data_IF_875641952100
#
_entry.id   IF_875641952100
#
_cell.length_a   1.000
_cell.length_b   1.000
_cell.length_c   1.000
_cell.angle_alpha   90.00
_cell.angle_beta   90.00
_cell.angle_gamma   90.00
#
_symmetry.space_group_name_H-M   'P 1'
#
loop_
_entity.id
_entity.type
_entity.pdbx_description
1 polymer ?
#
# COMPACT_ATOMS: atom_id res chain seq x y z
N UNK A 1 26.70 6.29 -2.81
CA UNK A 1 27.16 5.11 -1.51
C UNK A 1 26.47 4.93 -0.40
N UNK A 2 25.71 6.03 0.47
CA UNK A 2 24.56 5.85 1.65
C UNK A 2 23.77 4.87 0.86
N UNK A 3 22.88 5.11 -0.27
CA UNK A 3 21.39 4.38 -0.80
C UNK A 3 22.02 2.18 -0.42
N UNK A 4 23.40 2.55 -0.73
CA UNK A 4 23.72 1.07 -1.07
C UNK A 4 24.06 0.46 -0.02
N UNK A 5 24.38 1.32 1.05
CA UNK A 5 24.42 1.01 2.34
C UNK A 5 22.68 0.70 2.76
N UNK A 6 21.85 1.34 3.02
CA UNK A 6 21.25 1.08 3.19
C UNK A 6 20.02 -0.18 2.58
N UNK A 7 20.42 0.00 1.11
CA UNK A 7 19.83 -1.27 0.87
C UNK A 7 20.31 -2.62 1.38
N UNK A 8 21.46 -2.75 1.54
CA UNK A 8 22.41 -3.96 1.55
C UNK A 8 22.28 -3.87 3.73
N UNK A 9 22.14 -3.11 4.55
CA UNK A 9 21.07 -3.12 5.79
C UNK A 9 19.72 -3.80 5.55
N UNK A 10 18.93 -3.16 4.80
CA UNK A 10 17.62 -3.88 4.77
C UNK A 10 17.59 -5.26 3.88
N UNK A 11 18.17 -5.93 2.99
CA UNK A 11 18.68 -7.08 2.47
C UNK A 11 19.28 -7.89 3.80
N UNK A 12 20.38 -7.40 4.69
CA UNK A 12 20.24 -8.01 5.75
C UNK A 12 19.44 -8.50 7.06
N UNK A 13 18.42 -7.73 7.42
CA UNK A 13 17.50 -7.35 8.02
C UNK A 13 16.70 -8.62 7.39
N UNK A 14 16.25 -8.35 6.39
CA UNK A 14 15.23 -9.32 5.96
C UNK A 14 15.67 -11.03 5.65
N UNK A 15 16.94 -10.98 5.48
CA UNK A 15 17.58 -12.00 5.57
C UNK A 15 17.66 -12.89 6.76
N UNK A 16 18.22 -12.17 7.64
CA UNK A 16 17.94 -12.31 9.57
C UNK A 16 17.01 -12.74 9.83
N UNK A 17 15.68 -11.41 9.41
CA UNK A 17 14.24 -12.68 9.63
C UNK A 17 13.96 -13.72 9.16
N UNK A 18 13.89 -14.26 7.56
CA UNK A 18 13.68 -15.58 7.13
C UNK A 18 14.35 -16.56 8.01
N UNK A 19 15.75 -16.57 8.36
CA UNK A 19 16.69 -17.51 9.28
C UNK A 19 15.94 -17.82 10.90
N UNK A 20 15.61 -16.25 11.37
CA UNK A 20 15.15 -16.56 12.70
C UNK A 20 13.46 -16.62 12.85
N UNK A 21 12.69 -16.64 11.58
CA UNK A 21 11.53 -17.16 11.50
C UNK A 21 10.88 -18.15 11.91
N UNK A 22 9.81 -18.59 11.62
CA UNK A 22 8.72 -19.43 11.99
C UNK A 22 8.85 -20.65 10.81
N UNK A 23 8.88 -21.76 10.85
CA UNK A 23 9.11 -23.10 10.01
C UNK A 23 8.60 -22.70 8.32
N UNK A 24 7.66 -21.54 8.56
CA UNK A 24 6.81 -21.30 7.21
C UNK A 24 6.91 -20.12 6.89
N UNK A 25 8.15 -19.30 7.40
CA UNK A 25 8.64 -18.05 7.13
C UNK A 25 7.72 -16.93 7.11
N UNK A 26 6.62 -17.21 8.04
CA UNK A 26 5.42 -15.93 8.21
C UNK A 26 5.89 -14.29 8.38
N UNK A 27 6.86 -14.35 8.95
CA UNK A 27 6.84 -13.05 9.44
C UNK A 27 8.01 -12.02 8.07
N UNK A 28 8.83 -13.32 7.47
CA UNK A 28 9.67 -12.93 6.65
C UNK A 28 8.70 -12.44 4.84
N UNK A 29 8.09 -13.53 4.57
CA UNK A 29 6.95 -13.04 3.66
C UNK A 29 5.48 -12.37 3.97
N UNK A 30 5.60 -11.63 4.83
CA UNK A 30 4.64 -10.59 5.38
C UNK A 30 5.64 -8.93 5.73
N UNK A 31 6.99 -9.27 5.96
CA UNK A 31 7.36 -8.23 5.87
C UNK A 31 8.31 -7.43 4.47
N UNK A 32 8.14 -9.02 3.64
CA UNK A 32 8.49 -8.46 1.97
C UNK A 32 6.86 -7.87 1.06
N UNK A 33 5.80 -8.50 1.73
CA UNK A 33 4.58 -8.15 0.91
C UNK A 33 4.45 -7.02 1.60
N UNK A 34 4.39 -6.40 2.57
CA UNK A 34 4.14 -5.15 3.28
C UNK A 34 4.54 -3.99 2.42
N UNK A 35 6.05 -4.07 2.37
CA UNK A 35 7.33 -3.14 1.96
C UNK A 35 6.89 -3.07 0.14
N UNK A 36 6.65 -4.07 -0.44
CA UNK A 36 7.01 -4.56 -1.87
C UNK A 36 5.30 -3.60 -2.39
N UNK A 37 4.04 -4.42 -1.68
CA UNK A 37 2.73 -2.96 -1.57
C UNK A 37 2.63 -1.84 -1.76
N UNK A 38 3.48 -1.55 -0.52
CA UNK A 38 3.78 -0.17 -0.23
C UNK A 38 4.87 1.05 -1.41
N UNK A 39 5.47 0.57 -1.52
CA UNK A 39 6.50 0.84 -2.66
C UNK A 39 6.04 0.97 -4.27
N UNK A 40 4.98 -0.44 -4.26
CA UNK A 40 4.39 -0.39 -5.61
C UNK A 40 3.49 0.32 -6.06
N UNK A 41 2.32 0.81 -4.85
CA UNK A 41 1.27 1.76 -5.11
C UNK A 41 1.99 2.90 -5.13
N UNK A 42 2.59 3.33 -4.14
CA UNK A 42 3.65 4.72 -4.56
C UNK A 42 3.78 5.05 -6.11
N UNK A 43 4.31 4.25 -6.72
CA UNK A 43 4.77 4.24 -8.14
C UNK A 43 3.38 3.88 -9.00
N UNK A 44 2.66 3.59 -8.72
CA UNK A 44 1.02 3.74 -9.54
C UNK A 44 0.54 5.06 -9.45
N UNK A 45 0.46 4.98 -8.69
CA UNK A 45 0.02 6.63 -8.10
C UNK A 45 0.56 7.48 -8.49
N UNK A 46 2.20 7.77 -8.68
CA UNK A 46 2.46 8.64 -9.34
C UNK A 46 2.35 8.87 -10.88
N UNK A 47 1.83 7.52 -11.22
CA UNK A 47 1.42 7.38 -13.18
C UNK A 47 0.31 7.99 -12.52
N UNK A 48 -0.89 7.52 -12.23
CA UNK A 48 -2.05 8.07 -11.48
C UNK A 48 -2.11 9.52 -12.37
N UNK A 49 -1.88 10.50 -10.80
CA UNK A 49 -1.58 11.50 -10.65
C UNK A 49 -0.83 12.26 -12.04
N UNK A 50 -0.33 11.88 -12.33
CA UNK A 50 0.34 12.16 -13.60
C UNK A 50 -0.37 12.41 -14.55
N UNK A 51 -1.00 11.23 -15.15
CA UNK A 51 -1.96 11.06 -16.22
C UNK A 51 -3.28 11.72 -15.96
N UNK A 52 -3.72 12.01 -14.73
CA UNK A 52 -4.76 12.80 -14.19
C UNK A 52 -4.29 14.35 -14.61
N UNK A 53 -3.02 14.68 -14.71
CA UNK A 53 -2.66 15.79 -14.77
C UNK A 53 -2.67 16.36 -16.19
N UNK A 54 -2.11 15.54 -17.02
CA UNK A 54 -2.11 15.62 -18.51
C UNK A 54 -3.88 15.35 -19.49
N UNK A 55 -4.62 14.75 -18.54
CA UNK A 55 -5.68 14.23 -19.00
C UNK A 55 -6.77 15.92 -18.66
N UNK A 56 -6.31 16.64 -17.39
CA UNK A 56 -6.80 17.31 -17.06
C UNK A 56 -6.57 18.98 -17.65
N UNK A 57 -5.57 18.96 -18.45
CA UNK A 57 -4.69 19.90 -19.12
C UNK A 57 -4.08 20.60 -17.97
N UNK A 58 -3.29 20.26 -16.62
CA UNK A 58 -2.96 21.30 -15.79
C UNK A 58 -1.08 21.46 -16.67
N UNK A 59 -0.92 22.49 -16.72
CA UNK A 59 0.70 22.79 -16.60
C UNK A 59 1.58 23.00 -15.45
N UNK A 60 0.86 23.44 -14.18
CA UNK A 60 1.65 23.98 -13.13
C UNK A 60 3.33 22.78 -12.94
N UNK A 61 2.53 21.16 -13.35
CA UNK A 61 3.92 20.46 -12.71
C UNK A 61 4.47 20.25 -13.54
N UNK A 62 4.50 20.60 -14.85
CA UNK A 62 5.79 20.07 -15.69
C UNK A 62 7.07 20.67 -15.72
N UNK A 63 7.74 21.31 -14.63
CA UNK A 63 8.85 21.63 -14.40
C UNK A 63 9.64 20.60 -13.73
N UNK A 64 8.71 19.54 -13.14
CA UNK A 64 9.10 18.69 -11.99
C UNK A 64 8.19 17.31 -12.31
N UNK A 65 7.69 17.25 -13.97
CA UNK A 65 7.08 15.72 -14.28
C UNK A 65 8.09 14.96 -14.69
N UNK A 66 9.21 14.64 -14.52
CA UNK A 66 9.95 14.04 -14.69
C UNK A 66 10.50 12.58 -13.66
N UNK A 67 9.93 13.80 -12.29
CA UNK A 67 10.05 13.10 -11.12
C UNK A 67 9.15 11.66 -10.81
N UNK A 68 7.90 12.44 -11.62
CA UNK A 68 6.89 11.34 -11.78
C UNK A 68 7.18 10.19 -12.52
N UNK A 69 7.41 10.49 -13.47
CA UNK A 69 7.96 9.84 -14.43
C UNK A 69 8.52 8.90 -14.13
N UNK A 70 9.27 9.40 -13.44
CA UNK A 70 10.98 7.83 -12.37
C UNK A 70 10.35 7.44 -12.01
N UNK A 71 9.39 7.81 -10.92
CA UNK A 71 8.84 7.30 -9.63
C UNK A 71 7.73 6.25 -10.42
N UNK A 72 6.99 6.02 -10.69
CA UNK A 72 5.94 5.44 -11.79
C UNK A 72 6.60 4.30 -12.56
N UNK A 73 8.13 4.71 -13.28
CA UNK A 73 8.87 3.42 -14.15
C UNK A 73 9.26 2.20 -12.78
N UNK A 74 9.19 2.53 -11.40
CA UNK A 74 9.38 1.39 -10.46
C UNK A 74 8.27 0.54 -10.66
N UNK A 75 7.51 0.45 -11.10
CA UNK A 75 6.68 -0.48 -11.52
C UNK A 75 7.24 -1.50 -12.11
N UNK A 76 8.61 -1.69 -12.68
CA UNK A 76 9.25 -2.23 -13.40
C UNK A 76 10.27 -3.46 -12.21
N UNK A 77 10.07 -2.86 -10.78
CA UNK A 77 10.65 -4.01 -10.09
C UNK A 77 9.51 -3.88 -9.13
N UNK A 78 8.02 -3.02 -8.47
CA UNK A 78 6.90 -3.69 -7.75
C UNK A 78 6.54 -4.74 -8.28
N UNK A 79 6.23 -4.93 -9.59
CA UNK A 79 5.22 -6.13 -10.38
C UNK A 79 6.33 -7.25 -9.87
N UNK A 80 7.20 -7.32 -10.73
CA UNK A 80 8.35 -8.75 -9.55
C UNK A 80 8.01 -9.22 -8.65
N UNK A 81 8.29 -8.06 -7.56
CA UNK A 81 7.59 -8.84 -6.10
C UNK A 81 6.57 -9.00 -6.20
N UNK A 82 5.58 -8.13 -6.60
CA UNK A 82 4.34 -8.66 -5.99
C UNK A 82 3.96 -10.62 -7.04
N UNK A 83 4.71 -10.72 -8.08
CA UNK A 83 4.75 -12.29 -8.79
C UNK A 83 5.44 -13.12 -7.97
N UNK A 84 6.65 -12.24 -7.15
CA UNK A 84 7.49 -13.01 -6.12
C UNK A 84 6.34 -14.14 -5.35
N UNK A 85 5.51 -13.18 -4.54
CA UNK A 85 4.58 -13.65 -3.22
C UNK A 85 3.24 -14.30 -4.46
N UNK A 86 2.77 -14.31 -5.30
CA UNK A 86 2.20 -14.86 -5.93
C UNK A 86 2.64 -16.46 -6.65
N UNK A 87 3.94 -16.42 -6.93
CA UNK A 87 4.75 -17.61 -7.27
C UNK A 87 4.67 -18.17 -5.84
N UNK A 88 5.05 -17.74 -4.73
CA UNK A 88 5.09 -18.51 -3.25
C UNK A 88 3.69 -18.46 -2.77
N UNK A 89 2.84 -18.57 -3.29
CA UNK A 89 1.29 -19.34 -3.01
C UNK A 89 1.33 -20.35 -3.47
N UNK A 90 1.58 -20.47 -4.88
CA UNK A 90 1.84 -21.13 -5.77
C UNK A 90 2.72 -22.83 -5.70
N UNK A 91 3.46 -22.39 -5.46
CA UNK A 91 4.59 -23.57 -4.71
C UNK A 91 4.49 -24.03 -3.22
N UNK A 92 3.61 -23.24 -2.68
CA UNK A 92 3.12 -23.36 -0.96
C UNK A 92 4.40 -22.85 -0.09
N UNK A 93 5.04 -21.85 -0.88
CA UNK A 93 6.37 -21.87 0.05
C UNK A 93 6.41 -20.45 1.22
N UNK A 94 4.84 -20.50 1.25
CA UNK A 94 3.96 -19.67 2.68
C UNK A 94 2.70 -19.07 2.76
N UNK A 95 2.12 -19.44 3.60
CA UNK A 95 1.00 -19.38 4.01
C UNK A 95 0.07 -17.97 4.76
N UNK A 96 0.65 -17.10 3.72
CA UNK A 96 0.35 -15.48 3.77
C UNK A 96 -1.97 -15.90 3.63
N UNK A 97 -2.14 -16.47 2.58
CA UNK A 97 -3.54 -16.13 2.18
C UNK A 97 -3.68 -17.46 2.47
N UNK A 98 -5.39 -17.37 3.57
CA UNK A 98 -5.55 -18.56 4.12
C UNK A 98 -6.94 -18.99 3.06
N UNK A 99 -7.15 -18.55 2.22
CA UNK A 99 -8.06 -18.94 1.02
C UNK A 99 -7.10 -19.62 -0.07
N UNK A 100 -5.71 -19.73 0.27
CA UNK A 100 -4.96 -20.15 -0.74
C UNK A 100 -5.05 -22.62 -0.41
N UNK A 101 -5.49 -22.59 0.77
CA UNK A 101 -5.09 -24.05 1.54
C UNK A 101 -6.35 -24.45 0.52
N UNK A 102 -6.24 -25.22 -0.18
CA UNK A 102 -6.85 -26.82 -0.46
C UNK A 102 -7.60 -27.34 0.50
N UNK A 103 -7.64 -27.49 1.59
CA UNK A 103 -8.74 -28.06 2.35
C UNK A 103 -9.62 -27.34 2.39
N UNK A 104 -9.54 -25.93 2.95
CA UNK A 104 -10.97 -25.04 2.91
C UNK A 104 -11.49 -25.29 2.01
N UNK A 105 -11.24 -26.23 0.73
CA UNK A 105 -12.19 -25.65 -0.67
C UNK A 105 -12.82 -27.08 -0.56
N UNK A 106 -12.70 -28.47 0.15
CA UNK A 106 -12.98 -29.44 -0.10
C UNK A 106 -14.19 -30.31 1.12
N UNK A 107 -15.02 -29.84 0.07
CA UNK A 107 -16.59 -30.54 0.26
C UNK A 107 -16.76 -31.48 0.98
N UNK A 108 -17.44 -31.24 2.25
CA UNK A 108 -17.19 -32.57 3.59
C UNK A 108 -15.88 -32.74 4.32
N UNK A 109 -14.92 -32.20 4.09
CA UNK A 109 -13.79 -31.87 4.44
C UNK A 109 -13.73 -31.59 6.11
N UNK A 110 -13.48 -31.43 7.35
CA UNK A 110 -13.10 -31.29 8.58
C UNK A 110 -12.96 -29.13 8.27
N UNK A 111 -11.91 -29.13 7.55
CA UNK A 111 -11.17 -27.91 7.23
C UNK A 111 -12.28 -26.80 6.54
N UNK A 112 -13.35 -27.60 5.86
CA UNK A 112 -14.26 -26.83 4.84
C UNK A 112 -14.93 -25.28 5.05
N UNK A 113 -14.32 -24.33 4.17
CA UNK A 113 -15.20 -22.81 4.88
C UNK A 113 -15.91 -22.64 3.31
N UNK A 114 -17.57 -22.73 4.08
CA UNK A 114 -18.44 -22.36 3.03
C UNK A 114 -17.95 -20.61 2.32
N UNK A 115 -17.55 -19.54 3.01
CA UNK A 115 -17.44 -18.27 2.86
C UNK A 115 -16.27 -18.33 1.56
N UNK A 116 -15.51 -19.02 1.48
CA UNK A 116 -13.87 -18.62 0.96
C UNK A 116 -14.36 -19.54 -0.54
N UNK A 117 -14.92 -20.50 -0.29
CA UNK A 117 -15.47 -21.56 -1.19
C UNK A 117 -16.47 -20.75 -2.43
N UNK A 118 -17.59 -20.11 -1.37
CA UNK A 118 -18.21 -19.21 -2.34
C UNK A 118 -17.35 -17.87 -3.07
N UNK A 119 -16.14 -17.39 -2.64
CA UNK A 119 -15.25 -16.51 -3.19
C UNK A 119 -14.08 -16.86 -3.80
N UNK A 120 -14.07 -18.09 -4.02
CA UNK A 120 -12.73 -19.02 -5.51
C UNK A 120 -12.77 -18.73 -6.38
N UNK A 121 -14.46 -18.64 -7.07
CA UNK A 121 -14.25 -17.75 -8.38
C UNK A 121 -13.22 -16.34 -8.32
N UNK A 122 -12.68 -15.21 -7.29
CA UNK A 122 -12.00 -14.63 -7.65
C UNK A 122 -10.93 -14.64 -6.28
N UNK A 123 -10.86 -15.15 -5.33
CA UNK A 123 -10.22 -15.68 -5.03
C UNK A 123 -9.20 -16.94 -5.10
N UNK A 124 -8.35 -16.54 -5.96
CA UNK A 124 -7.46 -18.15 -6.15
C UNK A 124 -6.51 -17.40 -6.96
N UNK A 125 -5.00 -18.77 -6.76
CA UNK A 125 -3.86 -17.99 -7.14
C UNK A 125 -3.83 -17.78 -8.95
N UNK A 126 -4.74 -18.54 -9.95
CA UNK A 126 -4.29 -17.91 -10.82
C UNK A 126 -4.74 -16.55 -11.19
N UNK A 127 -6.08 -16.16 -10.54
CA UNK A 127 -6.56 -14.24 -10.43
C UNK A 127 -5.29 -13.45 -9.99
N UNK A 128 -4.67 -13.84 -8.64
CA UNK A 128 -3.45 -13.05 -8.43
C UNK A 128 -2.34 -13.12 -9.15
N UNK A 129 -2.07 -13.72 -9.65
CA UNK A 129 -0.52 -14.53 -10.24
C UNK A 129 -1.07 -13.61 -12.00
N UNK A 130 -2.33 -13.93 -12.79
CA UNK A 130 -2.35 -13.68 -13.71
C UNK A 130 -3.18 -11.70 -14.06
N UNK A 131 -3.70 -11.53 -13.04
CA UNK A 131 -4.39 -10.50 -12.66
C UNK A 131 -3.31 -9.67 -12.76
N UNK A 132 -2.32 -9.43 -11.30
CA UNK A 132 -0.89 -8.52 -11.42
C UNK A 132 -0.23 -8.83 -12.32
N UNK A 133 -0.06 -9.90 -13.15
CA UNK A 133 1.09 -9.82 -14.44
C UNK A 133 0.29 -9.24 -15.90
N UNK A 134 -1.09 -9.07 -15.92
CA UNK A 134 -2.05 -9.16 -16.89
C UNK A 134 -2.16 -6.97 -16.63
N UNK A 135 -2.31 -6.49 -15.54
CA UNK A 135 -2.84 -5.47 -15.09
C UNK A 135 -1.50 -4.89 -14.97
N UNK A 136 -0.49 -5.54 -14.29
CA UNK A 136 1.23 -4.86 -14.27
C UNK A 136 1.83 -4.88 -15.75
N UNK A 137 1.76 -5.09 -16.31
CA UNK A 137 1.76 -5.46 -17.99
C UNK A 137 1.13 -4.21 -18.92
N UNK A 138 0.00 -3.53 -18.67
CA UNK A 138 -0.80 -2.72 -18.62
C UNK A 138 -0.28 -1.22 -18.12
N UNK A 139 -0.27 -1.47 -16.87
CA UNK A 139 -0.05 -0.07 -16.29
C UNK A 139 1.53 0.11 -16.74
N UNK A 140 2.89 -0.69 -16.74
CA UNK A 140 4.20 -0.51 -17.10
C UNK A 140 3.86 -0.10 -19.14
N UNK A 141 3.70 -0.42 -19.31
CA UNK A 141 3.77 -0.50 -20.88
C UNK A 141 3.07 1.16 -21.58
N UNK A 142 1.94 1.19 -20.81
CA UNK A 142 1.22 2.91 -21.30
C UNK A 142 2.09 3.52 -20.64
N UNK A 143 2.90 3.55 -18.76
CA UNK A 143 3.54 4.61 -18.39
C UNK A 143 5.02 5.02 -19.58
N UNK A 144 5.76 3.82 -19.65
CA UNK A 144 6.77 3.45 -20.71
C UNK A 144 6.45 4.48 -21.62
N UNK A 145 5.76 4.00 -22.02
CA UNK A 145 5.21 4.36 -23.55
C UNK A 145 4.76 6.34 -23.70
N UNK A 146 4.15 6.38 -22.48
CA UNK A 146 4.24 7.86 -22.42
C UNK A 146 4.93 8.46 -21.71
N UNK A 147 6.44 7.88 -21.25
CA UNK A 147 7.83 8.71 -20.97
C UNK A 147 8.33 8.15 -21.66
N UNK A 148 8.54 7.49 -23.26
CA UNK A 148 8.93 7.29 -24.29
C UNK A 148 8.84 8.63 -25.13
N UNK A 149 7.35 8.91 -25.56
CA UNK A 149 7.35 10.01 -26.16
C UNK A 149 7.46 11.07 -25.41
N UNK A 150 7.47 11.33 -23.90
CA UNK A 150 7.87 12.82 -23.63
C UNK A 150 9.41 13.05 -24.00
N UNK A 151 10.66 12.31 -23.69
CA UNK A 151 11.53 12.06 -24.06
C UNK A 151 12.11 12.42 -25.05
N UNK A 152 11.04 11.60 -26.03
CA UNK A 152 11.35 12.03 -28.07
C UNK A 152 11.17 13.50 -28.33
N UNK A 153 10.15 13.91 -27.35
CA UNK A 153 9.31 15.40 -27.43
C UNK A 153 11.06 16.55 -27.63
N UNK A 154 11.81 16.20 -26.18
CA UNK A 154 13.11 16.52 -25.96
C UNK A 154 13.61 16.88 -26.59
N UNK A 155 14.08 15.46 -27.78
CA UNK A 155 15.16 15.47 -28.39
C UNK A 155 14.79 16.10 -29.90
N UNK A 156 13.20 15.97 -30.28
CA UNK A 156 13.01 16.30 -31.23
C UNK A 156 12.60 18.09 -31.70
N UNK A 157 12.72 18.52 -30.65
CA UNK A 157 12.41 19.75 -30.85
C UNK A 157 10.77 20.39 -30.44
N UNK A 158 10.42 21.74 -30.41
CA UNK A 158 8.86 21.70 -30.43
C UNK A 158 8.47 21.15 -31.16
N UNK A 159 7.32 20.33 -31.28
CA UNK A 159 6.19 20.57 -32.41
C UNK A 159 5.02 20.71 -32.20
N UNK A 160 4.57 21.83 -31.44
CA UNK A 160 3.24 22.12 -30.90
C UNK A 160 3.07 21.27 -29.83
N UNK A 161 1.49 21.10 -30.16
CA UNK A 161 0.87 20.24 -29.43
C UNK A 161 0.66 18.59 -29.96
N UNK A 162 1.32 18.39 -30.99
CA UNK A 162 1.19 16.72 -31.44
C UNK A 162 1.76 15.77 -30.66
N UNK A 163 2.82 16.07 -29.90
CA UNK A 163 3.62 14.73 -29.18
C UNK A 163 2.49 14.55 -27.96
N UNK A 164 2.14 16.21 -27.44
CA UNK A 164 0.75 16.08 -26.26
C UNK A 164 -0.13 15.69 -26.05
N UNK A 165 -0.75 15.62 -27.28
CA UNK A 165 -2.34 14.85 -27.62
C UNK A 165 -1.59 13.25 -27.64
N UNK A 166 -0.79 12.92 -28.23
CA UNK A 166 -0.06 11.38 -28.06
C UNK A 166 -0.10 10.97 -26.83
N UNK A 167 0.44 11.70 -25.74
CA UNK A 167 0.61 11.43 -24.70
C UNK A 167 -0.43 11.39 -23.77
N UNK A 168 -1.36 12.34 -24.24
CA UNK A 168 -3.05 12.64 -23.07
C UNK A 168 -3.72 11.38 -24.00
N UNK A 169 -3.64 10.93 -24.87
CA UNK A 169 -4.40 9.35 -25.46
C UNK A 169 -3.98 8.54 -24.93
N UNK A 170 -2.52 8.22 -24.51
CA UNK A 170 -2.52 6.99 -23.46
C UNK A 170 -2.56 7.25 -21.91
N UNK A 171 -2.23 8.64 -21.65
CA UNK A 171 -2.75 8.95 -20.27
C UNK A 171 -4.26 8.55 -19.99
N UNK A 172 -5.18 9.06 -21.09
CA UNK A 172 -6.37 9.05 -20.84
C UNK A 172 -6.93 7.30 -20.90
N UNK A 173 -6.21 5.91 -21.59
CA UNK A 173 -6.42 4.48 -21.23
C UNK A 173 -5.93 4.62 -20.14
N UNK A 174 -4.65 4.80 -19.74
CA UNK A 174 -4.61 4.30 -18.26
C UNK A 174 -4.91 4.54 -17.07
N UNK A 175 -5.85 5.79 -16.92
CA UNK A 175 -6.95 6.13 -15.36
C UNK A 175 -7.78 4.95 -14.98
N UNK A 176 -8.55 4.67 -16.27
CA UNK A 176 -9.26 3.54 -16.07
C UNK A 176 -8.66 2.23 -15.59
N UNK A 177 -7.71 2.04 -16.47
CA UNK A 177 -7.05 0.37 -15.82
C UNK A 177 -6.40 0.90 -14.47
N UNK A 178 -5.96 2.04 -13.94
CA UNK A 178 -5.02 1.88 -13.07
C UNK A 178 -6.41 2.20 -11.60
N UNK A 179 -7.20 2.73 -12.34
CA UNK A 179 -8.54 3.05 -10.84
C UNK A 179 -9.24 1.37 -10.43
N UNK A 180 -9.56 1.22 -11.64
CA UNK A 180 -10.13 -0.36 -11.33
C UNK A 180 -9.34 -1.05 -11.15
N UNK A 181 -8.36 -1.66 -12.12
CA UNK A 181 -7.12 -2.69 -11.58
C UNK A 181 -6.82 -2.12 -10.75
N UNK A 182 -6.57 -1.31 -9.73
CA UNK A 182 -5.62 -0.73 -8.25
C UNK A 182 -7.02 -1.75 -7.22
N UNK A 183 -8.00 -0.91 -7.34
CA UNK A 183 -9.10 -1.25 -6.17
C UNK A 183 -9.17 -3.49 -6.70
N UNK A 184 -8.83 -4.14 -7.90
CA UNK A 184 -9.20 -5.57 -8.02
C UNK A 184 -8.13 -5.89 -7.59
N UNK A 185 -6.69 -5.37 -7.27
CA UNK A 185 -5.73 -5.71 -6.79
C UNK A 185 -5.22 -5.54 -5.09
N UNK A 186 -6.15 -4.62 -4.66
CA UNK A 186 -5.62 -4.11 -3.07
C UNK A 186 -6.82 -5.31 -2.46
N UNK A 187 -8.02 -5.73 -3.48
CA UNK A 187 -8.39 -6.51 -2.72
C UNK A 187 -7.80 -8.22 -3.03
N UNK A 188 -7.37 -8.07 -3.86
CA UNK A 188 -6.21 -9.66 -3.87
C UNK A 188 -4.53 -9.89 -3.09
N UNK A 189 -4.42 -8.54 -3.08
CA UNK A 189 -3.40 -8.38 -2.07
C UNK A 189 -3.03 -8.32 -1.22
N UNK A 190 -3.92 -7.59 -0.56
CA UNK A 190 -3.79 -7.10 1.01
C UNK A 190 -5.51 -7.25 1.80
N UNK A 191 -6.42 -7.26 1.17
CA UNK A 191 -7.90 -7.28 2.20
C UNK A 191 -8.40 -9.14 1.91
N UNK A 192 -7.92 -9.70 1.19
CA UNK A 192 -7.81 -11.25 1.12
C UNK A 192 -6.85 -12.10 1.87
N UNK A 193 -6.06 -10.95 2.82
CA UNK A 193 -5.73 -11.72 3.67
C UNK A 193 -6.32 -12.24 4.88
N UNK A 194 -7.06 -11.32 5.43
CA UNK A 194 -8.21 -11.27 5.70
C UNK A 194 -9.85 -11.56 5.27
N UNK A 195 -9.69 -13.21 4.77
CA UNK A 195 -10.90 -13.73 3.70
C UNK A 195 -12.54 -13.36 3.88
N UNK A 196 -12.77 -14.15 5.27
CA UNK A 196 -13.77 -13.73 5.75
C UNK A 196 -14.48 -11.88 5.94
N UNK A 197 -13.74 -11.63 5.93
CA UNK A 197 -13.93 -9.48 5.74
C UNK A 197 -13.71 -9.38 4.55
N UNK A 198 -14.66 -8.59 4.25
CA UNK A 198 -15.15 -7.27 2.85
C UNK A 198 -15.37 -6.27 3.07
N UNK A 199 -14.27 -5.27 2.57
CA UNK A 199 -15.15 -3.78 1.99
C UNK A 199 -14.74 -3.38 0.69
N UNK A 200 -15.63 -2.61 -0.02
CA UNK A 200 -15.24 -2.15 -1.36
C UNK A 200 -14.45 -0.99 -0.56
N UNK A 201 -14.62 0.33 -0.01
CA UNK A 201 -14.42 0.82 0.84
C UNK A 201 -12.86 1.01 0.96
N UNK A 202 -12.12 0.12 1.22
CA UNK A 202 -11.06 -0.69 1.69
C UNK A 202 -9.96 -0.45 0.25
N UNK A 203 -10.26 -0.38 -0.76
CA UNK A 203 -9.55 -0.38 -2.15
C UNK A 203 -9.41 1.53 -2.14
N UNK A 204 -10.34 2.84 -1.88
CA UNK A 204 -10.05 3.84 -1.57
C UNK A 204 -9.24 3.77 -0.61
N UNK A 205 -9.57 3.46 0.30
CA UNK A 205 -8.86 3.90 1.71
C UNK A 205 -7.33 3.46 1.70
N UNK A 206 -6.83 2.24 1.10
CA UNK A 206 -5.74 1.92 0.45
C UNK A 206 -4.73 2.78 -0.29
N UNK A 207 -5.76 3.25 -2.10
CA UNK A 207 -5.32 3.82 -2.83
C UNK A 207 -5.34 5.34 -2.09
N UNK A 208 -5.73 6.21 -1.10
CA UNK A 208 -5.57 7.32 -0.70
C UNK A 208 -4.20 7.31 -0.20
N UNK A 209 -4.07 6.28 0.71
CA UNK A 209 -3.01 6.48 1.65
C UNK A 209 -1.58 5.89 0.56
N UNK A 210 -1.65 4.94 -0.60
CA UNK A 210 -0.73 5.50 -1.62
C UNK A 210 -0.09 6.50 -1.88
N UNK A 211 -1.58 7.36 -2.39
CA UNK A 211 -1.29 8.74 -3.13
C UNK A 211 -1.22 9.87 -2.29
N UNK A 212 -0.94 9.85 -0.63
CA UNK A 212 -0.27 10.79 0.18
C UNK A 212 0.75 10.64 0.33
N UNK A 213 1.34 8.90 0.73
CA UNK A 213 2.53 8.82 0.48
C UNK A 213 3.29 9.11 -0.59
N UNK A 214 2.50 9.02 -1.94
CA UNK A 214 3.59 9.67 -2.96
C UNK A 214 3.55 11.37 -3.75
N UNK A 215 3.03 11.79 -2.89
CA UNK A 215 3.21 13.43 -2.09
C UNK A 215 4.25 13.77 -1.67
N UNK A 216 4.11 12.62 -0.33
CA UNK A 216 5.40 12.64 0.59
C UNK A 216 6.89 12.77 -0.01
N UNK A 217 6.60 11.93 -0.43
CA UNK A 217 7.71 11.31 -1.55
C UNK A 217 8.26 12.59 -2.93
N UNK A 218 7.42 13.05 -3.35
CA UNK A 218 7.59 14.01 -4.32
C UNK A 218 8.10 15.13 -3.35
N UNK A 219 7.74 15.47 -2.71
CA UNK A 219 8.13 16.93 -1.96
C UNK A 219 9.52 16.12 -1.43
N UNK A 220 9.83 15.37 -0.68
CA UNK A 220 11.32 14.89 0.43
C UNK A 220 11.93 14.32 -1.30
N UNK A 221 12.15 14.19 -2.06
CA UNK A 221 12.75 14.00 -3.50
C UNK A 221 13.18 15.00 -4.16
N UNK A 222 12.40 15.86 -3.88
CA UNK A 222 12.55 17.48 -4.70
C UNK A 222 12.80 18.83 -3.86
N UNK A 223 13.28 18.41 -2.99
CA UNK A 223 13.97 19.01 -1.52
C UNK A 223 15.41 18.42 -1.47
N UNK A 224 15.80 17.31 -1.50
CA UNK A 224 16.76 16.37 -1.68
C UNK A 224 17.64 17.04 -2.71
N UNK A 225 16.63 16.58 -4.05
CA UNK A 225 17.41 17.19 -5.17
C UNK A 225 17.52 18.96 -5.65
N UNK A 226 17.25 19.72 -4.84
CA UNK A 226 16.70 21.11 -5.19
C UNK A 226 18.40 21.27 -3.99
N UNK A 227 18.59 20.63 -2.97
CA UNK A 227 19.43 21.22 -2.14
C UNK A 227 20.74 20.83 -2.59
N UNK A 228 20.45 19.84 -3.09
CA UNK A 228 22.02 19.63 -4.81
C UNK A 228 22.38 20.36 -5.77
N UNK A 229 21.35 21.74 -6.05
CA UNK A 229 21.30 22.34 -7.24
C UNK A 229 20.79 21.62 -8.22
N UNK A 230 19.99 20.85 -8.07
CA UNK A 230 19.41 20.74 -9.15
C UNK A 230 17.32 21.12 -9.04
N UNK A 231 16.90 21.06 -10.14
CA UNK A 231 15.16 21.53 -9.97
C UNK A 231 15.27 23.32 -9.08
N UNK A 232 16.16 23.70 -9.97
CA UNK A 232 15.83 25.74 -9.51
C UNK A 232 14.90 26.14 -9.80
N UNK A 233 14.25 25.57 -10.62
CA UNK A 233 13.16 26.28 -11.31
C UNK A 233 11.87 26.15 -10.54
N UNK A 234 11.86 24.92 -9.93
CA UNK A 234 10.90 24.70 -8.99
C UNK A 234 10.75 25.29 -7.57
N UNK A 235 9.71 26.62 -7.73
CA UNK A 235 9.42 27.78 -7.17
C UNK A 235 8.57 27.25 -5.54
N UNK A 236 8.56 28.44 -4.66
CA UNK A 236 7.96 27.72 -2.95
C UNK A 236 6.78 27.76 -3.60
N UNK A 237 6.22 27.97 -4.93
CA UNK A 237 4.50 28.10 -5.10
C UNK A 237 4.29 26.48 -5.18
N UNK A 238 4.97 25.74 -5.95
CA UNK A 238 5.12 24.57 -6.56
C UNK A 238 5.18 23.32 -5.01
N UNK A 239 5.94 23.85 -3.98
CA UNK A 239 5.88 23.05 -2.90
C UNK A 239 4.11 23.79 -1.91
N UNK A 240 4.12 24.37 -2.22
CA UNK A 240 2.79 25.13 -1.69
C UNK A 240 1.76 24.38 -2.03
N UNK A 241 1.57 24.21 -3.54
CA UNK A 241 1.07 23.29 -4.13
C UNK A 241 0.60 21.49 -3.66
N UNK A 242 1.95 21.07 -3.45
CA UNK A 242 1.87 20.02 -3.21
C UNK A 242 1.78 20.03 -1.87
N UNK A 243 1.99 20.95 -1.07
CA UNK A 243 1.46 20.97 0.37
C UNK A 243 -0.30 20.84 0.71
N UNK A 244 -0.75 21.66 -0.67
CA UNK A 244 -2.22 21.64 -0.85
C UNK A 244 -2.99 19.77 -0.75
N UNK A 245 -1.93 19.61 -1.74
CA UNK A 245 -2.74 18.03 -1.95
C UNK A 245 -2.20 17.70 -1.06
N UNK A 246 -0.98 17.61 -0.13
CA UNK A 246 -0.90 16.51 0.75
C UNK A 246 -1.91 17.06 2.38
N UNK A 247 -1.67 18.31 2.33
CA UNK A 247 -3.45 18.15 3.15
C UNK A 247 -4.75 17.51 3.31
N UNK A 248 -4.82 18.51 1.72
CA UNK A 248 -6.20 17.57 1.52
C UNK A 248 -6.28 16.20 1.28
N UNK A 249 -5.44 15.51 0.91
CA UNK A 249 -5.86 14.03 0.65
C UNK A 249 -5.39 13.24 2.30
N UNK A 250 -4.60 14.19 2.87
CA UNK A 250 -4.47 13.27 4.59
C UNK A 250 -5.72 13.63 5.04
N UNK A 251 -6.72 14.69 5.00
CA UNK A 251 -8.40 14.63 5.32
C UNK A 251 -9.33 13.16 4.70
N UNK A 252 -9.09 13.44 3.20
CA UNK A 252 -9.42 12.57 2.25
C UNK A 252 -9.12 10.90 2.84
N UNK A 253 -8.03 10.41 3.34
CA UNK A 253 -7.60 9.44 3.84
C UNK A 253 -8.69 9.40 4.89
N UNK A 254 -8.75 10.28 5.88
CA UNK A 254 -9.33 9.85 7.68
C UNK A 254 -10.82 10.14 7.41
N UNK A 255 -11.52 10.76 6.15
CA UNK A 255 -12.23 10.61 5.75
C UNK A 255 -12.83 9.11 5.44
N UNK A 256 -12.02 8.44 4.83
CA UNK A 256 -12.46 6.96 3.93
C UNK A 256 -12.01 5.95 5.06
N UNK A 257 -10.96 5.96 5.97
CA UNK A 257 -10.82 5.67 6.92
C UNK A 257 -11.69 5.62 8.15
N UNK A 258 -12.07 6.68 8.65
CA UNK A 258 -13.28 6.97 10.13
C UNK A 258 -14.69 6.11 9.40
N UNK A 259 -15.15 6.99 8.00
CA UNK A 259 -16.32 6.34 7.40
C UNK A 259 -16.46 4.80 7.16
N UNK A 260 -15.37 4.24 6.60
CA UNK A 260 -15.40 2.58 7.30
C UNK A 260 -15.64 2.18 8.71
N UNK A 261 -15.05 2.64 9.62
CA UNK A 261 -15.39 2.45 10.84
C UNK A 261 -16.78 2.63 11.62
N UNK A 262 -16.97 3.91 10.84
CA UNK A 262 -18.62 4.61 11.51
C UNK A 262 -19.56 3.39 10.55
N UNK A 263 -19.33 3.20 9.62
CA UNK A 263 -20.47 2.44 8.82
C UNK A 263 -20.80 0.79 9.83
N UNK A 264 -19.50 0.52 10.07
CA UNK A 264 -19.36 -1.17 10.30
C UNK A 264 -20.04 -0.84 11.87
N UNK A 265 -19.01 0.11 13.03
CA UNK A 265 -19.68 0.54 14.04
C UNK A 265 -21.45 0.37 14.67
N UNK A 266 -22.00 1.30 13.07
CA UNK A 266 -23.27 1.14 13.29
C UNK A 266 -24.07 0.51 12.78
N UNK A 267 -23.51 -0.16 11.74
CA UNK A 267 -24.15 -1.69 10.94
C UNK A 267 -24.31 -2.78 12.72
N UNK A 268 -23.20 -2.81 13.67
CA UNK A 268 -22.88 -3.93 14.24
C UNK A 268 -23.27 -5.34 13.78
N UNK A 269 -22.58 -5.22 12.40
CA UNK A 269 -23.09 -7.10 12.22
C UNK A 269 -21.34 -7.41 12.85
N UNK A 270 -21.49 -8.44 13.54
CA UNK A 270 -20.78 -9.32 13.73
C UNK A 270 -19.56 -9.91 13.19
N UNK A 271 -19.73 -10.42 11.67
CA UNK A 271 -18.57 -10.74 10.95
C UNK A 271 -18.35 -9.39 10.50
N UNK A 272 -18.81 -8.49 10.01
CA UNK A 272 -17.78 -7.17 9.38
C UNK A 272 -17.29 -6.58 10.83
N UNK A 273 -17.47 -6.59 11.89
CA UNK A 273 -17.34 -5.39 13.31
C UNK A 273 -15.64 -5.90 13.43
N UNK A 274 -15.21 -7.64 13.15
CA UNK A 274 -13.92 -8.21 13.87
C UNK A 274 -12.94 -8.16 13.04
N UNK A 275 -12.90 -7.19 11.80
CA UNK A 275 -11.88 -5.98 11.76
C UNK A 275 -10.90 -5.33 12.47
N UNK A 276 -12.16 -4.21 12.78
CA UNK A 276 -11.67 -3.13 13.70
C UNK A 276 -11.46 -3.62 15.06
N UNK A 277 -12.47 -4.49 15.60
CA UNK A 277 -12.06 -4.68 16.93
C UNK A 277 -10.76 -5.72 17.36
N UNK A 278 -10.30 -6.82 16.19
CA UNK A 278 -9.16 -7.00 16.56
C UNK A 278 -7.61 -5.88 16.84
N UNK A 279 -8.36 -4.97 15.41
CA UNK A 279 -7.49 -3.60 15.57
C UNK A 279 -7.07 -2.90 16.86
N UNK A 280 -8.37 -2.65 17.33
CA UNK A 280 -8.64 -1.96 18.43
C UNK A 280 -8.24 -2.45 19.80
N UNK A 281 -8.51 -4.14 20.09
CA UNK A 281 -7.98 -4.47 21.28
C UNK A 281 -6.49 -5.12 21.35
N UNK A 282 -6.42 -5.32 19.87
CA UNK A 282 -4.72 -6.32 20.12
C UNK A 282 -3.61 -5.17 19.24
N UNK A 283 -4.13 -4.16 18.92
CA UNK A 283 -3.24 -3.05 18.34
C UNK A 283 -3.34 -1.57 19.03
N UNK A 284 -4.11 -1.06 19.78
CA UNK A 284 -4.35 -0.03 20.30
C UNK A 284 -3.37 1.17 20.69
N UNK A 285 -2.27 0.62 20.53
CA UNK A 285 -1.10 1.63 20.35
C UNK A 285 -1.13 2.35 19.10
N UNK A 286 -0.73 1.53 18.15
CA UNK A 286 -0.68 1.34 16.54
C UNK A 286 -2.27 1.98 16.29
N UNK A 287 -3.24 2.04 16.53
CA UNK A 287 -4.35 2.24 16.38
C UNK A 287 -4.47 4.02 16.21
N UNK A 288 -4.12 4.00 17.58
CA UNK A 288 -4.44 5.22 17.48
C UNK A 288 -2.73 6.49 17.25
N UNK A 289 -2.18 5.98 17.45
CA UNK A 289 -0.53 6.36 16.72
C UNK A 289 -0.68 6.64 15.37
N UNK A 290 -1.52 5.37 14.17
CA UNK A 290 -1.46 6.02 12.96
C UNK A 290 -2.40 7.04 12.48
N UNK A 291 -3.94 7.15 13.38
CA UNK A 291 -4.42 8.51 13.60
C UNK A 291 -4.10 9.92 14.01
N UNK A 292 -2.81 9.79 14.75
CA UNK A 292 -2.49 10.90 15.10
C UNK A 292 -1.25 11.45 13.94
N UNK A 293 -0.58 10.37 13.62
CA UNK A 293 0.45 10.55 12.61
C UNK A 293 -0.51 10.84 11.01
N UNK A 294 -1.14 10.43 11.05
CA UNK A 294 -1.68 10.58 9.13
C UNK A 294 -2.75 11.45 9.54
N UNK A 295 -3.39 12.16 10.58
CA UNK A 295 -4.22 13.19 10.65
C UNK A 295 -4.29 13.93 11.73
N UNK A 296 -4.10 13.82 12.51
CA UNK A 296 -3.88 15.31 13.62
C UNK A 296 -3.01 15.72 13.60
N UNK A 297 -1.57 15.16 13.51
CA UNK A 297 -0.18 16.52 13.00
C UNK A 297 -0.46 16.32 11.70
N UNK A 298 -0.69 15.94 10.49
CA UNK A 298 -0.63 16.31 9.21
C UNK A 298 -1.86 18.26 9.15
N UNK A 299 -2.91 17.94 10.02
CA UNK A 299 -3.60 19.22 10.23
C UNK A 299 -3.18 20.60 10.48
N UNK A 300 -2.97 19.90 11.94
CA UNK A 300 -2.36 21.12 12.38
C UNK A 300 -1.18 22.02 11.72
N UNK A 301 0.06 21.23 11.36
CA UNK A 301 0.81 21.44 10.71
C UNK A 301 0.88 22.13 9.59
N UNK A 302 0.14 21.83 8.79
CA UNK A 302 -0.11 21.77 7.39
C UNK A 302 -1.55 22.84 7.29
N UNK A 303 -1.86 23.53 8.07
CA UNK A 303 -3.41 24.20 8.04
C UNK A 303 -2.79 25.70 7.89
N UNK A 304 -1.30 26.11 8.66
CA UNK A 304 -1.57 27.34 8.13
C UNK A 304 -0.35 27.42 6.95
N UNK A 305 -0.69 28.68 5.73
CA UNK A 305 -0.32 28.51 4.51
C UNK A 305 1.31 29.01 4.63
N UNK A 306 1.90 29.51 5.37
CA UNK A 306 3.23 29.49 5.64
C UNK A 306 4.13 28.40 5.94
N UNK A 307 3.44 27.45 6.53
CA UNK A 307 4.07 25.95 6.87
C UNK A 307 4.46 25.40 5.65
N UNK A 308 3.63 25.35 4.77
CA UNK A 308 3.29 24.88 3.29
C UNK A 308 4.27 25.46 2.61
N UNK A 309 5.00 26.34 2.70
CA UNK A 309 5.54 27.38 1.85
C UNK A 309 7.47 26.79 2.82
N UNK A 310 7.57 26.87 3.58
CA UNK A 310 8.71 26.52 4.67
C UNK A 310 9.16 24.91 4.42
N UNK A 311 10.59 24.98 3.90
CA UNK A 311 11.21 23.95 3.48
C UNK A 311 11.41 22.80 4.40
N UNK A 312 11.81 23.23 5.74
CA UNK A 312 11.92 22.19 6.83
C UNK A 312 10.63 21.63 7.28
N UNK A 313 9.47 22.74 7.52
CA UNK A 313 7.93 22.11 7.96
C UNK A 313 7.88 21.11 7.47
N UNK A 314 7.29 21.54 5.82
CA UNK A 314 7.02 20.92 4.58
C UNK A 314 7.51 19.07 4.71
N UNK A 315 8.89 19.58 4.22
CA UNK A 315 10.14 18.32 4.80
C UNK A 315 9.75 17.20 5.97
N UNK A 316 9.40 17.92 7.36
CA UNK A 316 9.60 16.90 8.32
C UNK A 316 7.81 16.14 8.18
N UNK A 317 6.95 17.37 7.64
CA UNK A 317 5.48 16.71 7.46
C UNK A 317 5.24 15.42 6.65
N UNK A 318 6.41 15.66 5.47
CA UNK A 318 6.26 14.45 4.62
C UNK A 318 7.24 13.28 5.32
N UNK A 319 8.22 13.47 5.70
CA UNK A 319 8.89 12.25 6.72
C UNK A 319 8.38 11.60 7.48
N UNK A 320 7.08 12.13 8.44
CA UNK A 320 6.30 11.89 9.64
C UNK A 320 5.19 11.26 8.65
N UNK A 321 4.12 11.73 7.42
CA UNK A 321 3.13 11.06 6.84
C UNK A 321 3.56 9.74 6.06
N UNK A 322 5.08 9.90 5.43
CA UNK A 322 5.51 9.02 4.59
C UNK A 322 5.67 7.34 5.84
N UNK A 323 6.15 7.85 7.17
CA UNK A 323 6.31 6.80 7.86
C UNK A 323 5.04 6.19 8.56
N UNK A 324 3.92 7.70 8.49
CA UNK A 324 2.97 6.72 9.46
C UNK A 324 1.94 5.94 8.29
N UNK A 325 1.93 6.44 6.74
CA UNK A 325 1.31 6.02 5.90
C UNK A 325 1.66 4.30 5.47
N UNK A 326 3.16 3.92 6.25
CA UNK A 326 3.91 2.33 6.23
C UNK A 326 3.21 2.16 7.44
N UNK A 327 3.10 2.77 8.48
CA UNK A 327 2.58 1.89 9.92
C UNK A 327 1.14 1.35 9.40
N UNK A 328 0.07 2.16 8.66
CA UNK A 328 -0.97 2.10 8.41
C UNK A 328 -1.10 0.86 7.14
N UNK A 329 -0.46 0.81 6.39
CA UNK A 329 0.06 -0.47 6.03
C UNK A 329 0.12 -1.62 6.58
N UNK A 330 1.27 -1.83 7.66
CA UNK A 330 1.37 -2.62 8.81
C UNK A 330 0.15 -2.79 9.40
N UNK A 331 -1.14 -2.14 10.21
CA UNK A 331 -2.02 -2.70 10.22
C UNK A 331 -3.25 -2.98 9.60
N UNK A 332 -2.74 -2.60 8.07
CA UNK A 332 -3.72 -3.36 6.99
C UNK A 332 -2.84 -5.00 6.83
N UNK A 333 -2.28 -5.58 7.02
CA UNK A 333 -1.12 -6.56 6.63
C UNK A 333 -1.18 -7.53 8.09
N UNK A 334 -0.62 -6.80 8.68
CA UNK A 334 -0.09 -7.88 9.73
C UNK A 334 -1.08 -8.70 10.79
N UNK A 335 -2.07 -7.81 11.02
CA UNK A 335 -3.28 -8.62 12.24
C UNK A 335 -3.31 -9.70 11.20
N UNK A 336 -4.12 -9.85 10.52
CA UNK A 336 -4.39 -10.37 9.32
C UNK A 336 -3.23 -11.92 8.85
N UNK A 337 -2.15 -11.70 8.96
CA UNK A 337 -1.45 -12.42 8.58
C UNK A 337 -0.82 -13.41 10.10
N UNK A 338 -0.93 -12.82 11.10
CA UNK A 338 -0.28 -13.21 12.52
C UNK A 338 -1.44 -14.68 13.11
N UNK A 339 -3.51 -13.64 12.44
CA UNK A 339 -4.46 -15.15 12.62
C UNK A 339 -4.07 -15.89 11.68
N UNK A 340 -4.03 -16.13 10.52
CA UNK A 340 -3.43 -17.10 9.53
C UNK A 340 -2.29 -18.22 10.14
N UNK A 341 -0.87 -17.46 10.68
CA UNK A 341 -0.40 -18.23 11.13
C UNK A 341 -0.89 -18.98 12.53
N UNK A 342 -1.22 -17.86 13.12
CA UNK A 342 -1.82 -19.19 14.47
C UNK A 342 -2.32 -20.24 13.94
N UNK A 343 -3.73 -20.37 13.15
CA UNK A 343 -4.49 -21.50 12.52
C UNK A 343 -3.49 -22.94 11.76
N UNK A 344 -2.65 -22.26 11.16
CA UNK A 344 -1.76 -22.67 10.27
C UNK A 344 -0.51 -23.67 11.34
N UNK A 345 -0.47 -22.93 12.54
CA UNK A 345 0.82 -23.27 13.31
C UNK A 345 0.50 -24.62 14.56
N UNK A 346 -1.02 -24.84 14.18
CA UNK A 346 -2.04 -25.37 14.93
C UNK A 346 -1.87 -24.51 16.63
N UNK A 347 -2.09 -23.69 17.18
CA UNK A 347 -1.87 -22.92 18.58
C UNK A 347 -3.39 -22.70 18.63
N UNK A 348 -3.86 -22.79 17.55
CA UNK A 348 -5.53 -22.70 18.01
C UNK A 348 -6.48 -23.35 18.21
N UNK A 349 -5.87 -24.94 18.89
CA UNK A 349 -6.97 -25.90 19.00
C UNK A 349 -6.35 -26.41 20.52
N UNK A 350 -6.05 -25.39 21.30
CA UNK A 350 -5.71 -25.80 22.95
C UNK A 350 -7.05 -25.20 23.56
N UNK A 351 -8.27 -25.61 23.20
CA UNK A 351 -9.55 -24.83 23.74
C UNK A 351 -10.81 -25.67 23.81
N UNK A 352 -11.00 -26.56 23.56
CA UNK A 352 -12.27 -27.24 23.69
C UNK A 352 -11.70 -29.13 23.64
N UNK A 353 -11.62 -29.50 24.81
CA UNK A 353 -11.89 -30.65 25.30
C UNK A 353 -13.21 -30.83 26.27
N UNK A 354 -13.90 -30.99 25.51
CA UNK A 354 -15.15 -31.22 25.83
C UNK A 354 -15.72 -32.45 26.82
N UNK A 355 -15.26 -32.53 28.04
CA UNK A 355 -16.09 -33.95 28.78
C UNK A 355 -17.40 -34.05 28.60
N UNK A 356 -17.95 -34.64 28.52
CA UNK A 356 -18.77 -35.39 27.82
C UNK A 356 -19.32 -35.85 29.34
N UNK A 357 -20.25 -35.44 30.34
CA UNK A 357 -20.57 -35.93 31.44
C UNK A 357 -22.23 -35.84 31.64
N UNK A 358 -23.12 -36.25 31.53
CA UNK A 358 -24.45 -36.57 30.98
C UNK A 358 -25.94 -35.63 32.02
N UNK A 359 -26.40 -35.95 31.17
CA UNK A 359 -27.55 -35.96 31.89
C UNK A 359 -28.88 -35.18 32.00
N UNK A 360 -30.07 -35.41 31.35
CA UNK A 360 -31.33 -34.73 31.65
C UNK A 360 -31.99 -33.27 31.75
N UNK A 361 -33.04 -32.86 30.10
CA UNK A 361 -34.19 -33.06 30.21
C UNK A 361 -34.46 -31.52 29.91
N UNK A 362 -35.34 -31.49 29.39
CA UNK A 362 -36.64 -30.67 28.41
C UNK A 362 -36.41 -29.94 27.98
N UNK A 363 -37.14 -29.74 26.38
CA UNK A 363 -37.14 -29.58 25.12
C UNK A 363 -37.39 -27.60 25.41
N UNK A 364 -36.94 -26.62 24.60
CA UNK A 364 -37.91 -26.09 23.62
C UNK A 364 -37.07 -25.46 22.61
N UNK A 365 -37.35 -25.61 21.26
CA UNK A 365 -37.03 -25.21 20.12
C UNK A 365 -36.55 -23.81 20.04
N UNK A 366 -35.80 -23.23 19.49
CA UNK A 366 -35.76 -21.92 18.61
C UNK A 366 -34.25 -21.51 17.98
N UNK A 367 -34.25 -21.83 16.83
CA UNK A 367 -33.12 -21.20 15.92
C UNK A 367 -31.91 -20.47 16.60
N UNK A 368 -30.88 -20.68 16.34
CA UNK A 368 -29.65 -20.18 16.55
C UNK A 368 -28.09 -21.19 16.09
N UNK A 369 -28.39 -21.21 14.99
CA UNK A 369 -26.94 -22.06 14.73
C UNK A 369 -26.26 -20.98 13.84
N UNK A 370 -25.66 -20.12 14.81
CA UNK A 370 -24.29 -19.39 13.34
C UNK A 370 -23.40 -18.53 15.05
N UNK A 371 -23.32 -19.45 15.89
CA UNK A 371 -22.32 -18.62 16.69
C UNK A 371 -20.81 -18.92 17.74
N UNK A 372 -20.28 -20.14 16.92
CA UNK A 372 -19.05 -20.62 17.10
C UNK A 372 -17.67 -20.01 16.65
N UNK A 373 -18.16 -19.29 15.71
CA UNK A 373 -16.72 -18.73 15.29
C UNK A 373 -16.26 -17.12 16.00
N UNK A 374 -17.12 -16.75 16.54
CA UNK A 374 -17.37 -15.33 17.11
C UNK A 374 -16.00 -15.86 18.49
N UNK A 375 -15.26 -16.88 19.00
CA UNK A 375 -14.88 -17.06 20.48
C UNK A 375 -13.33 -17.26 19.65
N UNK A 376 -13.07 -17.29 18.95
CA UNK A 376 -11.67 -17.38 18.40
C UNK A 376 -10.74 -16.16 18.70
N UNK A 377 -11.25 -14.69 17.94
CA UNK A 377 -10.43 -13.57 18.05
C UNK A 377 -10.63 -13.14 19.60
N UNK A 378 -11.27 -14.05 20.62
CA UNK A 378 -10.74 -13.08 22.08
C UNK A 378 -9.91 -13.47 22.75
N UNK A 379 -9.39 -14.74 22.73
CA UNK A 379 -8.10 -14.80 23.34
C UNK A 379 -7.13 -15.91 22.98
N UNK A 380 -5.68 -14.36 22.87
CA UNK A 380 -4.75 -14.64 22.32
C UNK A 380 -3.83 -14.97 23.51
N UNK A 381 -3.78 -15.76 24.41
CA UNK A 381 -3.32 -16.05 25.35
C UNK A 381 -1.77 -15.83 25.64
N UNK A 382 -1.55 -15.09 26.81
CA UNK A 382 0.04 -14.41 27.13
C UNK A 382 1.00 -15.51 27.08
N UNK A 383 1.30 -16.27 26.13
CA UNK A 383 1.94 -17.34 26.16
C UNK A 383 3.47 -17.20 25.11
N UNK A 384 3.66 -17.11 23.73
CA UNK A 384 4.56 -17.03 23.13
C UNK A 384 5.46 -15.38 22.83
N UNK A 385 6.25 -14.82 23.74
CA UNK A 385 6.98 -13.57 23.23
C UNK A 385 7.83 -13.23 22.08
N UNK A 386 8.10 -14.40 21.54
CA UNK A 386 8.59 -14.58 20.36
C UNK A 386 7.92 -14.37 19.18
N UNK A 387 6.84 -14.36 19.09
CA UNK A 387 5.66 -14.47 18.17
C UNK A 387 4.81 -12.82 18.04
N UNK A 388 5.44 -12.16 19.06
CA UNK A 388 4.52 -10.91 19.06
C UNK A 388 5.78 -9.81 18.48
N UNK A 389 6.86 -10.28 18.34
CA UNK A 389 7.53 -9.14 18.34
C UNK A 389 7.86 -9.04 16.46
N UNK A 390 7.11 -7.75 16.05
CA UNK A 390 7.40 -7.73 14.26
C UNK A 390 5.91 -8.01 13.86
N UNK A 391 4.79 -8.35 14.93
CA UNK A 391 3.60 -8.47 14.20
C UNK A 391 2.71 -7.30 14.88
N UNK A 392 2.88 -7.50 16.28
CA UNK A 392 2.19 -6.22 17.20
C UNK A 392 2.57 -5.09 17.04
N UNK A 393 3.83 -5.04 17.22
CA UNK A 393 4.70 -3.77 16.67
C UNK A 393 5.92 -3.71 16.14
N UNK A 394 5.94 -2.76 15.13
CA UNK A 394 7.08 -3.32 14.06
C UNK A 394 8.67 -2.94 15.11
N UNK A 395 9.69 -3.95 14.72
CA UNK A 395 10.58 -4.14 15.52
C UNK A 395 12.18 -3.58 14.66
N UNK A 396 13.05 -3.46 15.37
CA UNK A 396 14.59 -3.49 14.49
C UNK A 396 14.52 -4.10 12.59
N UNK A 397 14.01 -5.24 13.32
CA UNK A 397 13.85 -6.46 11.62
C UNK A 397 13.34 -5.21 10.73
N UNK A 398 11.83 -5.22 10.93
CA UNK A 398 11.10 -4.57 9.70
C UNK A 398 11.37 -3.02 9.62
N UNK A 399 12.16 -1.99 10.33
CA UNK A 399 12.39 -0.46 10.45
C UNK A 399 13.58 -1.09 9.51
N UNK A 400 14.24 -1.93 9.27
CA UNK A 400 15.63 -1.90 8.64
C UNK A 400 15.26 -2.35 7.11
N UNK A 401 14.35 -3.12 7.49
CA UNK A 401 13.48 -3.78 5.80
C UNK A 401 13.14 -2.54 5.22
N UNK A 402 12.21 -1.62 6.22
CA UNK A 402 11.98 -0.66 5.44
C UNK A 402 12.63 0.19 4.77
N UNK A 403 13.41 0.58 5.70
CA UNK A 403 14.54 1.63 4.98
C UNK A 403 15.21 0.99 3.94
N UNK A 404 15.74 -0.29 3.87
CA UNK A 404 15.94 -1.07 2.31
C UNK A 404 15.02 -0.57 1.34
N UNK A 405 14.16 -1.27 1.54
CA UNK A 405 12.98 -0.76 0.34
C UNK A 405 12.81 1.11 -0.19
N UNK A 406 12.87 1.64 1.22
CA UNK A 406 12.92 3.19 0.35
C UNK A 406 14.18 3.45 0.13
N UNK A 407 14.94 3.17 0.60
CA UNK A 407 16.95 3.05 -0.32
C UNK A 407 16.78 2.97 -1.34
N UNK A 408 16.19 1.09 -1.87
CA UNK A 408 15.96 0.58 -3.18
C UNK A 408 15.38 1.30 -4.07
N UNK A 409 14.01 2.04 -3.25
CA UNK A 409 13.48 2.84 -4.44
C UNK A 409 13.73 4.24 -4.70
N UNK A 410 14.75 4.80 -3.90
CA UNK A 410 15.22 6.26 -4.19
C UNK A 410 16.39 6.11 -5.11
N UNK A 411 17.08 4.89 -4.86
CA UNK A 411 18.21 4.19 -6.04
C UNK A 411 17.77 4.35 -7.42
N UNK A 412 16.68 3.49 -7.40
CA UNK A 412 16.02 2.81 -8.77
C UNK A 412 15.58 5.02 -9.43
N UNK A 413 14.49 5.74 -8.52
CA UNK A 413 13.97 6.43 -9.11
C UNK A 413 15.37 7.44 -9.55
N UNK A 414 16.61 7.79 -8.68
CA UNK A 414 17.61 8.68 -9.32
C UNK A 414 18.44 7.69 -9.95
N UNK A 415 18.48 6.74 -10.23
CA UNK A 415 18.72 6.24 -11.64
C UNK A 415 18.37 6.67 -12.84
N UNK A 416 16.91 6.55 -12.91
CA UNK A 416 15.68 6.79 -13.77
C UNK A 416 15.76 7.98 -14.21
N UNK A 417 15.88 8.88 -13.61
CA UNK A 417 15.93 10.53 -13.86
C UNK A 417 17.58 10.67 -14.28
N UNK A 418 18.48 10.40 -14.16
CA UNK A 418 19.67 10.39 -15.03
C UNK A 418 19.83 9.93 -15.99
N UNK A 419 18.88 9.41 -16.71
CA UNK A 419 18.59 8.51 -17.77
C UNK A 419 18.01 9.47 -19.22
N UNK A 420 17.65 10.50 -18.69
CA UNK A 420 16.69 11.92 -18.94
C UNK A 420 16.83 13.02 -18.89
N UNK A 421 17.00 14.32 -19.52
CA UNK A 421 17.02 15.41 -18.95
C UNK A 421 15.68 15.92 -18.03
N UNK A 422 16.38 16.39 -17.03
CA UNK A 422 15.55 16.52 -15.78
C UNK A 422 14.07 17.68 -15.97
N UNK A 423 14.22 18.87 -16.89
CA UNK A 423 13.29 19.33 -17.45
C UNK A 423 12.80 19.11 -18.25
N UNK A 424 11.00 19.20 -18.67
CA UNK A 424 10.91 19.22 -19.89
C UNK A 424 10.67 20.28 -20.67
N UNK A 425 12.05 20.85 -21.72
CA UNK A 425 11.93 22.08 -22.25
C UNK A 425 10.92 22.38 -23.17
N UNK A 426 10.75 21.22 -23.77
CA UNK A 426 9.84 21.23 -25.05
C UNK A 426 8.28 21.08 -25.02
N UNK A 427 8.23 20.64 -23.53
CA UNK A 427 6.56 20.36 -23.06
C UNK A 427 6.01 22.10 -23.82
N UNK A 428 4.56 22.03 -24.14
CA UNK A 428 3.97 23.16 -24.33
C UNK A 428 3.56 24.13 -23.23
N UNK A 429 3.47 23.44 -22.20
CA UNK A 429 3.01 23.68 -20.78
C UNK A 429 4.31 24.14 -19.51
N UNK A 430 5.55 24.67 -20.06
CA UNK A 430 6.47 24.42 -19.55
C UNK A 430 6.58 26.31 -19.05
N UNK A 431 6.23 26.89 -19.86
CA UNK A 431 6.01 28.34 -19.79
C UNK A 431 5.23 28.90 -18.84
N UNK A 432 3.67 28.07 -18.37
CA UNK A 432 3.12 28.07 -17.40
C UNK A 432 3.58 27.40 -16.48
N UNK A 433 4.64 26.43 -16.03
CA UNK A 433 5.07 26.05 -14.97
C UNK A 433 5.87 26.63 -14.69
N UNK A 434 6.61 27.36 -15.24
CA UNK A 434 8.16 28.10 -14.84
C UNK A 434 7.63 29.74 -14.13
N UNK A 435 6.25 30.34 -14.99
CA UNK A 435 5.22 31.52 -14.17
C UNK A 435 4.34 31.06 -12.93
N UNK A 436 4.33 29.68 -12.59
CA UNK A 436 3.15 29.61 -12.13
C UNK A 436 3.05 30.40 -10.63
N UNK A 437 2.21 30.83 -10.39
CA UNK A 437 1.95 32.02 -9.04
C UNK A 437 0.43 31.41 -8.28
N UNK A 438 0.29 31.02 -7.07
CA UNK A 438 -0.61 30.65 -6.15
C UNK A 438 -0.93 31.62 -5.46
#
# INVERSE_FOLDING_TARGET
MWLLIGMLLGAVCLGWTYVTDDALHTRFWSNFLHNSVFVTGIALMAGFFMCASITAWAGWYVVFKRVWESISMFLMIGIPMMLIIGLGIMFHAHHLYHWADPAMLEVGGENYDKLIDGKSGFLNTGWYVGGTLILGLIWFGLLAKIRSISIDEDKAGPDGFNKHYSVRKYAAIFLPFAGFGSAAMVWQWVMSIDPHWYSTMFAWYTGASWFVSMIAVTILLLQYLKGKGYYQNVSDEHFHDLGKFLFAFSIFWTYLWFSQYMLIWYANVGEETIYFKQRIDNYPALFYLNLLINFIAPFFILMRNDTKRKMGSLGFTAGLILFGHWLDFFLMIKPGVLHTAHEALGHGHDGHSATHGGDHGHDVAHEAGHGAHDLAYATVGHGDSAFEIGYKMPGLLELGTFIGFLCLFAFFILTMLSKAPLTSNNDPYIEESLHHHT
#
